data_IF_422299672421
#
_entry.id   IF_422299672421
#
_cell.length_a   1.000
_cell.length_b   1.000
_cell.length_c   1.000
_cell.angle_alpha   90.00
_cell.angle_beta   90.00
_cell.angle_gamma   90.00
#
_symmetry.space_group_name_H-M   'P 1'
#
loop_
_entity.id
_entity.type
_entity.pdbx_description
1 polymer ?
#
# COMPACT_ATOMS: atom_id res chain seq x y z
N UNK A 1 3.12 21.21 -13.25
CA UNK A 1 4.37 20.29 -14.52
C UNK A 1 3.86 20.53 -15.81
N UNK A 2 4.55 20.22 -17.04
CA UNK A 2 4.22 20.45 -18.41
C UNK A 2 3.79 19.48 -18.65
N UNK A 3 3.04 19.79 -19.25
CA UNK A 3 2.60 18.60 -20.23
C UNK A 3 2.96 17.23 -20.73
N UNK A 4 4.49 17.48 -21.13
CA UNK A 4 5.45 16.94 -21.45
C UNK A 4 5.81 15.81 -20.21
N UNK A 5 5.76 15.99 -19.35
CA UNK A 5 6.36 15.22 -17.89
C UNK A 5 5.03 14.24 -17.65
N UNK A 6 3.43 15.00 -17.67
CA UNK A 6 2.51 14.04 -17.41
C UNK A 6 2.65 12.74 -18.37
N UNK A 7 2.97 13.27 -19.63
CA UNK A 7 3.03 12.14 -20.64
C UNK A 7 4.20 11.47 -20.74
N UNK A 8 4.72 12.11 -20.04
CA UNK A 8 6.37 10.51 -19.70
C UNK A 8 5.82 9.56 -18.24
N UNK A 9 5.54 10.13 -17.35
CA UNK A 9 4.91 9.41 -16.72
C UNK A 9 3.85 8.50 -17.10
N UNK A 10 2.90 8.85 -17.75
CA UNK A 10 1.88 8.23 -18.25
C UNK A 10 2.34 7.03 -19.37
N UNK A 11 3.10 7.44 -20.06
CA UNK A 11 4.28 6.53 -20.84
C UNK A 11 4.87 5.61 -20.08
N UNK A 12 5.70 5.77 -19.29
CA UNK A 12 6.07 4.85 -17.64
C UNK A 12 5.39 3.56 -17.54
N UNK A 13 3.81 4.28 -17.10
CA UNK A 13 3.04 3.24 -16.73
C UNK A 13 2.04 2.34 -18.18
N UNK A 14 2.10 2.86 -18.71
CA UNK A 14 1.35 2.66 -20.23
C UNK A 14 2.40 1.09 -20.45
N UNK A 15 3.71 1.68 -20.77
CA UNK A 15 4.54 0.89 -21.54
C UNK A 15 5.11 -0.09 -20.47
N UNK A 16 4.64 -0.37 -19.23
CA UNK A 16 4.18 -1.73 -18.61
C UNK A 16 3.34 -2.93 -18.97
N UNK A 17 2.60 -2.41 -20.18
CA UNK A 17 1.48 -3.22 -20.41
C UNK A 17 1.83 -3.95 -21.68
N UNK A 18 2.96 -3.39 -22.32
CA UNK A 18 3.29 -4.12 -23.74
C UNK A 18 4.04 -5.45 -23.48
N UNK A 19 4.33 -5.80 -22.82
CA UNK A 19 4.91 -7.15 -22.86
C UNK A 19 4.28 -8.62 -22.23
N UNK A 20 2.49 -7.92 -21.80
CA UNK A 20 1.92 -8.80 -21.31
C UNK A 20 1.51 -10.54 -22.03
N UNK A 21 1.81 -10.51 -22.99
CA UNK A 21 1.47 -11.48 -24.18
C UNK A 21 2.06 -12.83 -23.92
N UNK A 22 3.36 -12.63 -23.26
CA UNK A 22 4.27 -13.45 -23.13
C UNK A 22 4.65 -13.83 -21.70
N UNK A 23 4.31 -13.24 -20.78
CA UNK A 23 5.34 -12.63 -19.42
C UNK A 23 4.61 -14.04 -19.12
N UNK A 24 5.67 -14.73 -18.21
CA UNK A 24 5.03 -15.56 -17.19
C UNK A 24 4.62 -15.10 -15.83
N UNK A 25 3.57 -15.85 -15.57
CA UNK A 25 2.94 -15.32 -14.05
C UNK A 25 3.06 -16.34 -13.21
N UNK A 26 3.91 -15.79 -11.98
CA UNK A 26 4.49 -16.62 -11.05
C UNK A 26 3.27 -16.75 -9.97
N UNK A 27 2.73 -15.57 -9.81
CA UNK A 27 1.45 -16.10 -8.37
C UNK A 27 0.46 -14.61 -9.00
N UNK A 28 -0.93 -14.88 -8.43
CA UNK A 28 -1.97 -14.30 -8.06
C UNK A 28 -2.64 -14.02 -7.36
N UNK A 29 -2.83 -12.87 -6.00
CA UNK A 29 -3.55 -13.01 -4.97
C UNK A 29 -4.27 -11.94 -4.98
N UNK A 30 -6.01 -12.49 -4.80
CA UNK A 30 -6.98 -11.52 -4.70
C UNK A 30 -7.24 -11.52 -3.03
N UNK A 31 -7.81 -10.35 -2.58
CA UNK A 31 -8.58 -10.62 -1.20
C UNK A 31 -9.60 -9.66 -0.85
N UNK A 32 -10.51 -10.10 0.01
CA UNK A 32 -11.08 -8.53 0.56
C UNK A 32 -11.14 -8.85 2.04
N UNK A 33 -11.19 -7.30 2.59
CA UNK A 33 -10.95 -7.21 3.93
C UNK A 33 -12.27 -6.32 4.45
N UNK A 34 -12.53 -6.57 5.67
CA UNK A 34 -13.44 -5.51 6.35
C UNK A 34 -12.78 -5.28 7.50
N UNK A 35 -12.38 -3.71 7.98
CA UNK A 35 -12.01 -3.11 9.24
C UNK A 35 -13.34 -2.09 9.69
N UNK A 36 -12.82 -2.15 11.46
CA UNK A 36 -13.94 -1.83 12.06
C UNK A 36 -13.38 -1.38 13.29
N UNK A 37 -13.28 0.46 13.65
CA UNK A 37 -12.59 0.93 14.30
C UNK A 37 -13.47 2.17 14.75
N UNK A 38 -13.62 2.38 16.26
CA UNK A 38 -13.98 3.57 16.98
C UNK A 38 -13.12 5.37 16.82
N UNK A 39 -11.95 4.99 16.58
CA UNK A 39 -11.21 5.61 17.27
C UNK A 39 -10.05 6.38 15.86
N UNK A 40 -10.68 6.18 14.47
CA UNK A 40 -10.20 6.89 13.37
C UNK A 40 -10.34 8.52 13.38
N UNK A 41 -9.31 9.23 13.37
CA UNK A 41 -9.22 10.36 13.13
C UNK A 41 -9.81 11.35 12.09
N UNK A 42 -10.51 12.39 12.53
CA UNK A 42 -11.37 12.96 11.14
C UNK A 42 -10.88 14.50 11.36
N UNK A 43 -11.53 15.47 10.74
CA UNK A 43 -11.35 16.92 10.77
C UNK A 43 -12.17 17.06 11.91
N UNK A 44 -11.23 18.76 12.48
CA UNK A 44 -11.59 19.09 13.91
C UNK A 44 -11.57 18.77 15.36
N UNK A 45 -10.28 17.27 15.07
CA UNK A 45 -10.15 16.49 15.92
C UNK A 45 -10.95 16.08 16.93
N UNK A 46 -11.59 15.34 16.14
CA UNK A 46 -12.67 14.46 16.26
C UNK A 46 -12.45 12.94 15.70
N UNK A 47 -12.72 11.89 16.91
CA UNK A 47 -12.64 10.58 16.65
C UNK A 47 -13.97 10.34 15.91
N UNK A 48 -14.05 9.19 14.96
CA UNK A 48 -15.39 8.80 14.23
C UNK A 48 -15.25 7.45 14.39
N UNK A 49 -16.12 6.74 14.13
CA UNK A 49 -16.46 5.28 13.87
C UNK A 49 -16.42 5.01 12.50
N UNK A 50 -15.59 4.03 11.89
CA UNK A 50 -15.85 3.47 10.15
C UNK A 50 -15.87 2.70 10.52
N UNK A 51 -16.15 1.87 9.00
CA UNK A 51 -15.44 0.74 8.40
C UNK A 51 -15.06 0.81 7.16
N UNK A 52 -14.25 -0.12 7.13
CA UNK A 52 -13.99 -0.14 5.60
C UNK A 52 -14.18 -1.69 4.79
N UNK A 53 -13.89 -1.44 3.72
CA UNK A 53 -14.40 -2.43 2.74
C UNK A 53 -13.23 -2.40 1.83
N UNK A 54 -12.23 -3.14 1.84
CA UNK A 54 -11.05 -3.45 1.13
C UNK A 54 -11.31 -4.33 -0.15
N UNK A 55 -10.77 -4.21 -1.36
CA UNK A 55 -10.54 -5.29 -1.97
C UNK A 55 -8.90 -5.08 -2.64
N UNK A 56 -8.09 -6.06 -2.50
CA UNK A 56 -6.83 -6.43 -2.79
C UNK A 56 -6.59 -7.10 -3.82
N UNK A 57 -5.78 -6.81 -5.00
CA UNK A 57 -5.21 -7.50 -5.99
C UNK A 57 -2.96 -7.69 -5.55
N UNK A 58 -2.59 -8.89 -5.48
CA UNK A 58 -1.44 -8.85 -6.46
C UNK A 58 -1.06 -9.70 -7.11
N UNK A 59 -0.43 -9.27 -8.42
CA UNK A 59 0.34 -10.36 -8.84
C UNK A 59 2.11 -9.93 -9.18
N UNK A 60 2.53 -11.33 -9.88
CA UNK A 60 4.30 -11.85 -9.66
C UNK A 60 4.35 -12.26 -11.01
N UNK A 61 5.02 -11.53 -11.69
CA UNK A 61 5.61 -11.79 -13.14
C UNK A 61 7.15 -11.76 -12.95
N UNK A 62 7.68 -12.55 -14.37
CA UNK A 62 9.12 -12.16 -14.56
C UNK A 62 9.92 -11.05 -15.21
N UNK A 63 8.77 -9.85 -15.47
CA UNK A 63 9.15 -8.96 -15.78
C UNK A 63 8.77 -7.71 -14.44
N UNK A 64 8.10 -8.41 -13.11
CA UNK A 64 8.06 -7.45 -11.96
C UNK A 64 7.00 -7.94 -11.60
N UNK A 65 6.30 -6.38 -10.66
CA UNK A 65 4.74 -6.86 -10.13
C UNK A 65 3.84 -6.28 -10.10
N UNK A 66 2.71 -6.32 -10.24
CA UNK A 66 2.10 -5.42 -9.60
C UNK A 66 1.31 -5.58 -8.54
N UNK A 67 0.43 -4.20 -8.21
CA UNK A 67 -0.55 -4.37 -6.87
C UNK A 67 -1.23 -3.31 -6.93
N UNK A 68 -2.55 -3.59 -6.02
CA UNK A 68 -3.95 -2.88 -6.36
C UNK A 68 -5.07 -2.98 -5.32
N UNK A 69 -5.27 -2.15 -4.66
CA UNK A 69 -6.25 -2.06 -3.78
C UNK A 69 -7.48 -0.44 -4.30
N UNK A 70 -8.28 -1.11 -3.73
CA UNK A 70 -9.92 0.24 -3.03
C UNK A 70 -10.41 -0.28 -2.07
N UNK A 71 -10.28 1.20 -1.26
CA UNK A 71 -11.17 1.13 0.19
C UNK A 71 -12.44 1.72 -0.45
N UNK A 72 -13.24 1.05 0.44
CA UNK A 72 -14.52 1.97 0.64
C UNK A 72 -15.04 2.05 2.18
N UNK A 73 -15.04 2.99 2.50
CA UNK A 73 -14.85 4.30 3.71
C UNK A 73 -16.28 4.23 4.07
N UNK A 74 -17.25 3.67 4.72
CA UNK A 74 -18.41 4.45 5.54
C UNK A 74 -18.59 4.81 7.17
N UNK A 75 -18.35 5.72 7.19
CA UNK A 75 -18.71 6.88 8.64
C UNK A 75 -19.70 6.46 9.35
N UNK A 76 -19.83 6.11 10.39
CA UNK A 76 -20.94 6.08 11.24
C UNK A 76 -21.21 7.11 12.16
N UNK A 77 -22.20 7.93 11.88
CA UNK A 77 -22.88 9.42 13.45
C UNK A 77 -23.13 10.26 12.99
N UNK A 78 -23.72 11.30 13.50
CA UNK A 78 -24.41 12.02 13.32
C UNK A 78 -23.94 13.43 12.42
N UNK A 79 -22.39 13.19 12.17
CA UNK A 79 -21.66 14.39 11.97
C UNK A 79 -20.91 13.67 10.76
N UNK A 80 -20.75 12.57 10.65
CA UNK A 80 -19.41 11.58 9.75
C UNK A 80 -20.08 10.72 8.50
N UNK A 81 -21.14 11.24 7.94
CA UNK A 81 -22.09 10.70 6.59
C UNK A 81 -20.75 10.91 5.29
N UNK A 82 -19.65 9.78 5.71
CA UNK A 82 -18.18 10.15 4.54
C UNK A 82 -18.18 8.60 4.29
N UNK A 83 -19.04 8.63 3.09
CA UNK A 83 -19.04 7.14 2.29
C UNK A 83 -18.02 7.81 0.83
N UNK A 84 -16.69 7.71 1.36
CA UNK A 84 -15.19 7.73 0.51
C UNK A 84 -15.08 6.50 -0.02
N UNK A 85 -14.40 6.70 -1.35
CA UNK A 85 -13.26 5.53 -2.38
C UNK A 85 -12.58 5.97 -2.37
N UNK A 86 -11.30 5.04 -1.56
CA UNK A 86 -10.13 5.46 -2.20
C UNK A 86 -9.57 4.11 -2.67
N UNK A 87 -8.28 4.87 -3.79
CA UNK A 87 -7.67 3.63 -4.05
C UNK A 87 -6.17 3.44 -4.66
N UNK A 88 -5.44 2.17 -5.18
CA UNK A 88 -3.99 2.66 -5.85
C UNK A 88 -3.70 1.31 -6.35
N UNK A 89 -2.60 1.97 -7.28
CA UNK A 89 -2.69 1.18 -8.45
C UNK A 89 -1.07 0.88 -8.69
N UNK A 90 -0.22 0.22 -8.34
CA UNK A 90 1.40 0.12 -7.98
C UNK A 90 1.94 -1.10 -9.11
N UNK A 91 2.22 -0.86 -9.89
CA UNK A 91 3.51 -1.37 -11.02
C UNK A 91 5.12 -1.03 -10.28
N UNK A 92 5.50 -2.16 -10.69
CA UNK A 92 7.20 -2.12 -10.32
C UNK A 92 7.19 -2.99 -11.22
N UNK A 93 8.24 -2.57 -12.66
CA UNK A 93 9.51 -3.24 -13.55
C UNK A 93 10.91 -3.51 -12.94
N UNK A 94 11.10 -4.60 -13.02
CA UNK A 94 12.04 -5.48 -12.87
C UNK A 94 13.22 -5.23 -13.54
N UNK A 95 14.62 -4.27 -12.67
CA UNK A 95 15.92 -3.62 -13.83
C UNK A 95 16.43 -5.12 -14.12
N UNK A 96 16.41 -6.35 -13.44
CA UNK A 96 16.92 -7.10 -13.91
C UNK A 96 16.86 -7.56 -14.92
N UNK A 97 14.87 -7.65 -15.20
CA UNK A 97 14.54 -8.08 -16.34
C UNK A 97 14.53 -7.69 -17.48
N UNK A 98 14.43 -6.20 -17.13
CA UNK A 98 14.46 -5.17 -18.74
C UNK A 98 15.90 -5.06 -19.26
N UNK A 99 17.14 -5.03 -18.58
CA UNK A 99 18.43 -5.13 -18.56
C UNK A 99 18.90 -6.23 -19.49
N UNK A 100 18.07 -7.69 -18.75
CA UNK A 100 19.03 -8.80 -19.33
C UNK A 100 19.90 -9.04 -18.37
N UNK A 101 20.47 -8.36 -17.66
CA UNK A 101 21.37 -8.43 -16.33
C UNK A 101 20.88 -8.50 -15.01
N UNK A 102 21.47 -9.74 -14.20
CA UNK A 102 21.02 -9.94 -12.70
C UNK A 102 21.73 -8.49 -12.27
N UNK A 103 20.71 -7.66 -11.22
CA UNK A 103 21.32 -6.50 -10.47
C UNK A 103 21.60 -6.69 -9.34
N UNK A 104 20.77 -7.64 -8.52
CA UNK A 104 20.32 -8.24 -7.16
C UNK A 104 21.20 -9.96 -7.74
N UNK A 105 20.20 -10.54 -6.72
CA UNK A 105 20.68 -11.91 -6.36
C UNK A 105 20.31 -12.70 -5.10
N UNK A 106 21.12 -13.73 -4.78
CA UNK A 106 20.99 -14.19 -3.34
C UNK A 106 21.80 -13.81 -2.58
N UNK A 107 22.12 -12.44 -2.41
CA UNK A 107 22.72 -11.55 -1.39
C UNK A 107 21.51 -10.63 -0.66
N UNK A 108 21.35 -9.66 0.45
CA UNK A 108 20.30 -8.99 0.62
C UNK A 108 19.69 -8.20 -0.10
N UNK A 109 20.08 -7.22 -1.57
CA UNK A 109 19.49 -6.87 -2.24
C UNK A 109 18.91 -7.84 -3.26
N UNK A 110 17.60 -8.61 -3.35
CA UNK A 110 17.12 -9.30 -4.14
C UNK A 110 16.86 -8.49 -5.91
N UNK A 111 16.27 -7.73 -6.27
CA UNK A 111 16.20 -6.19 -7.24
C UNK A 111 16.68 -5.30 -6.92
N UNK A 112 16.47 -4.65 -8.37
CA UNK A 112 16.14 -3.42 -7.83
C UNK A 112 14.83 -3.00 -9.08
N UNK A 113 14.16 -1.87 -9.33
CA UNK A 113 13.31 -1.64 -10.12
C UNK A 113 12.57 -0.54 -10.12
N UNK A 114 12.47 0.02 -11.01
CA UNK A 114 11.42 1.18 -11.48
C UNK A 114 9.98 1.00 -11.58
N UNK A 115 9.61 1.87 -9.98
CA UNK A 115 8.38 1.85 -9.67
C UNK A 115 7.65 2.83 -9.89
N UNK A 116 5.94 2.59 -10.25
CA UNK A 116 5.10 3.30 -10.44
C UNK A 116 4.11 3.16 -9.26
N UNK A 117 3.31 4.21 -9.33
CA UNK A 117 1.80 4.36 -8.20
C UNK A 117 0.96 5.07 -8.67
N UNK A 118 -0.02 4.90 -8.90
CA UNK A 118 -1.27 5.67 -8.69
C UNK A 118 -2.15 5.67 -7.87
N UNK A 119 -2.38 6.80 -7.26
CA UNK A 119 -3.55 7.26 -6.53
C UNK A 119 -4.67 7.80 -6.86
N UNK A 120 -6.07 7.57 -6.72
CA UNK A 120 -7.05 7.91 -7.16
C UNK A 120 -8.34 7.87 -6.02
N UNK A 121 -8.86 8.96 -5.48
CA UNK A 121 -10.55 9.08 -5.20
C UNK A 121 -10.20 9.58 -3.57
N UNK A 122 -10.72 9.17 -2.61
CA UNK A 122 -10.73 10.32 -1.86
C UNK A 122 -11.81 11.30 -1.55
N UNK A 123 -11.95 11.80 -0.32
CA UNK A 123 -12.66 12.97 -0.07
C UNK A 123 -12.44 14.20 -0.93
N UNK A 124 -11.25 14.21 -1.11
CA UNK A 124 -10.24 15.88 -1.74
C UNK A 124 -10.23 15.23 -3.31
N UNK A 125 -10.57 14.31 -3.64
CA UNK A 125 -10.60 13.88 -5.03
C UNK A 125 -8.76 13.87 -5.68
N UNK A 126 -8.46 12.42 -4.90
CA UNK A 126 -6.78 12.49 -5.16
C UNK A 126 -6.72 12.06 -6.26
N UNK A 127 -5.81 12.80 -6.88
CA UNK A 127 -5.34 12.29 -8.39
C UNK A 127 -3.84 12.25 -8.10
N UNK A 128 -2.73 11.12 -7.41
CA UNK A 128 -1.71 11.35 -7.56
C UNK A 128 -0.78 10.33 -8.61
N UNK A 129 0.08 10.96 -9.51
CA UNK A 129 0.93 10.26 -9.74
C UNK A 129 2.38 9.80 -9.29
N UNK A 130 2.96 9.48 -9.01
CA UNK A 130 4.64 8.67 -8.43
C UNK A 130 5.53 7.91 -9.42
N UNK A 131 6.65 8.04 -9.33
CA UNK A 131 7.56 7.18 -9.92
C UNK A 131 8.61 7.33 -9.30
N UNK A 132 9.64 6.41 -9.36
CA UNK A 132 11.32 6.35 -8.74
C UNK A 132 11.88 4.98 -8.59
N UNK A 133 13.12 5.14 -8.33
CA UNK A 133 13.69 3.61 -7.89
C UNK A 133 12.73 2.68 -6.88
N UNK A 134 13.18 1.79 -7.24
CA UNK A 134 12.62 0.53 -5.91
C UNK A 134 13.60 -0.28 -5.28
N UNK A 135 13.87 -1.27 -4.44
CA UNK A 135 14.59 -2.25 -4.14
C UNK A 135 13.88 -3.43 -3.11
N UNK A 136 13.77 -4.51 -3.84
CA UNK A 136 13.26 -5.85 -3.32
C UNK A 136 14.43 -6.43 -2.86
N UNK A 137 14.01 -6.48 -1.57
CA UNK A 137 15.10 -7.19 -0.37
C UNK A 137 14.94 -8.96 0.01
N UNK A 138 16.17 -9.27 -0.30
CA UNK A 138 16.27 -10.53 0.72
C UNK A 138 16.13 -10.50 1.84
N UNK A 139 15.13 -9.90 2.76
CA UNK A 139 15.28 -9.99 4.51
C UNK A 139 14.91 -11.16 4.62
N UNK A 140 15.93 -12.14 5.72
CA UNK A 140 16.03 -13.19 6.83
C UNK A 140 14.89 -12.95 7.01
N UNK A 141 13.77 -13.76 6.79
CA UNK A 141 12.82 -14.44 7.73
C UNK A 141 11.42 -13.64 7.41
N UNK A 142 11.32 -12.88 6.22
CA UNK A 142 10.18 -12.29 5.75
C UNK A 142 9.91 -12.84 4.33
N UNK A 143 8.63 -12.67 4.02
CA UNK A 143 8.19 -13.43 2.68
C UNK A 143 8.27 -12.00 1.69
N UNK A 144 8.38 -11.35 1.84
CA UNK A 144 8.09 -9.87 1.03
C UNK A 144 8.94 -8.57 2.06
N UNK A 145 10.00 -7.91 1.60
CA UNK A 145 10.78 -6.23 2.21
C UNK A 145 10.78 -5.83 0.97
N UNK A 146 10.14 -4.74 0.61
CA UNK A 146 10.52 -3.91 -0.14
C UNK A 146 10.33 -2.38 0.28
N UNK A 147 11.56 -1.14 -0.85
CA UNK A 147 11.23 -0.03 -0.63
C UNK A 147 11.40 0.55 -1.91
N UNK A 148 10.42 1.33 -1.63
CA UNK A 148 10.11 2.37 -2.77
C UNK A 148 10.42 3.86 -2.64
N UNK A 149 11.16 4.67 -3.81
CA UNK A 149 11.41 6.02 -3.63
C UNK A 149 10.91 6.93 -4.45
N UNK A 150 9.57 7.54 -4.06
CA UNK A 150 8.87 8.19 -5.34
C UNK A 150 8.96 9.93 -5.39
N UNK A 151 9.32 9.88 -6.67
CA UNK A 151 9.04 11.57 -6.74
C UNK A 151 7.28 11.08 -6.64
N UNK A 152 6.71 12.51 -6.42
CA UNK A 152 4.86 12.22 -6.61
C UNK A 152 4.59 13.31 -6.77
N UNK A 153 3.45 13.57 -8.39
CA UNK A 153 3.32 14.19 -8.85
C UNK A 153 1.72 15.08 -8.32
N UNK A 154 1.19 15.47 -7.92
CA UNK A 154 0.28 15.70 -7.03
C UNK A 154 -0.62 16.77 -8.02
N UNK A 155 -1.96 17.28 -7.84
CA UNK A 155 -2.67 18.65 -8.03
C UNK A 155 -2.02 19.60 -7.79
N UNK A 156 -1.76 19.90 -6.13
CA UNK A 156 -1.48 20.89 -5.46
C UNK A 156 0.13 21.20 -5.09
N UNK A 157 0.96 20.25 -4.87
CA UNK A 157 2.65 20.09 -5.30
C UNK A 157 3.26 19.01 -5.31
N UNK A 158 4.26 19.48 -5.73
CA UNK A 158 5.41 17.98 -6.14
C UNK A 158 6.23 17.87 -5.25
N UNK A 159 6.08 16.45 -4.55
CA UNK A 159 6.58 15.66 -3.26
C UNK A 159 7.70 15.05 -3.47
N UNK A 160 8.07 13.46 -2.90
CA UNK A 160 8.85 12.32 -2.29
C UNK A 160 8.17 12.24 -1.69
N UNK A 161 7.87 10.80 -1.84
CA UNK A 161 7.60 9.68 -0.51
C UNK A 161 8.68 8.64 -0.79
N UNK A 162 8.61 8.13 0.81
CA UNK A 162 9.49 6.57 0.76
C UNK A 162 8.73 5.57 1.53
N UNK A 163 8.17 4.54 0.68
CA UNK A 163 7.09 3.31 1.41
C UNK A 163 8.17 2.11 1.33
N UNK A 164 7.88 1.78 2.28
CA UNK A 164 8.24 0.53 2.99
C UNK A 164 7.23 -0.58 3.22
N UNK A 165 7.38 -1.43 2.36
CA UNK A 165 6.05 -3.11 2.78
C UNK A 165 6.83 -4.21 2.96
N UNK A 166 6.00 -4.81 4.07
CA UNK A 166 6.64 -6.17 4.69
C UNK A 166 5.81 -7.29 4.59
N UNK A 167 6.21 -7.94 4.42
CA UNK A 167 5.18 -9.57 4.84
C UNK A 167 5.98 -10.56 5.67
N UNK A 168 5.49 -10.77 6.87
CA UNK A 168 6.18 -11.96 7.75
C UNK A 168 5.22 -12.73 7.97
N UNK A 169 5.44 -14.59 7.76
CA UNK A 169 4.80 -15.66 8.62
C UNK A 169 5.65 -16.14 9.14
N UNK A 170 5.11 -16.59 10.58
CA UNK A 170 5.56 -16.92 11.96
C UNK A 170 4.52 -17.73 12.10
N UNK A 171 4.91 -19.12 12.65
CA UNK A 171 4.38 -20.47 12.96
C UNK A 171 4.97 -20.73 14.60
N UNK A 172 3.96 -20.98 15.03
CA UNK A 172 3.95 -21.47 16.85
C UNK A 172 3.80 -22.91 17.09
N UNK A 173 3.93 -23.84 16.85
CA UNK A 173 3.00 -25.42 16.42
C UNK A 173 2.27 -24.78 15.15
N UNK A 174 0.47 -25.21 15.96
CA UNK A 174 -0.16 -25.60 15.03
C UNK A 174 -0.77 -24.10 14.53
N UNK A 175 -0.26 -22.76 15.62
CA UNK A 175 -0.66 -21.31 14.98
C UNK A 175 0.12 -20.86 13.85
N UNK A 176 -0.42 -20.38 13.24
CA UNK A 176 0.29 -19.42 11.89
C UNK A 176 -0.39 -18.06 11.95
N UNK A 177 0.37 -17.12 12.09
CA UNK A 177 0.20 -15.19 12.12
C UNK A 177 0.82 -14.90 11.57
N UNK A 178 0.49 -13.90 10.61
CA UNK A 178 0.99 -12.88 9.79
C UNK A 178 1.14 -11.56 10.27
N UNK A 179 2.63 -11.14 10.08
CA UNK A 179 2.54 -9.64 10.27
C UNK A 179 2.78 -9.18 9.41
N UNK A 180 2.31 -8.21 8.79
CA UNK A 180 2.35 -7.68 7.38
C UNK A 180 2.23 -6.00 7.29
N UNK A 181 2.29 -4.97 6.47
CA UNK A 181 1.60 -3.95 6.31
C UNK A 181 2.89 -3.25 6.04
N UNK A 182 2.35 -1.56 6.16
CA UNK A 182 3.85 -0.66 5.15
C UNK A 182 3.95 0.87 6.51
N UNK A 183 4.87 1.30 6.09
CA UNK A 183 5.39 2.65 6.02
C UNK A 183 5.30 3.20 5.05
N UNK A 184 4.78 4.65 5.33
CA UNK A 184 4.85 5.28 4.37
C UNK A 184 5.37 7.05 4.76
N UNK A 185 5.96 7.44 4.79
CA UNK A 185 6.60 8.86 5.04
C UNK A 185 6.84 9.80 3.28
N UNK A 186 6.06 11.13 3.69
CA UNK A 186 6.42 11.84 2.43
C UNK A 186 7.03 12.99 2.71
N UNK A 187 8.01 14.14 2.38
CA UNK A 187 8.42 15.01 2.81
C UNK A 187 7.57 16.53 3.07
N UNK A 188 7.92 17.71 3.44
CA UNK A 188 6.87 18.19 3.80
C UNK A 188 7.19 19.30 2.31
N UNK A 189 6.15 20.14 1.78
CA UNK A 189 5.95 21.38 1.15
C UNK A 189 5.89 22.39 1.65
N UNK A 190 5.45 23.46 0.40
CA UNK A 190 4.96 24.66 0.87
C UNK A 190 2.48 24.85 1.47
N UNK A 191 2.94 23.69 0.94
CA UNK A 191 0.83 23.69 0.79
C UNK A 191 0.93 22.51 1.90
N UNK A 192 1.68 21.74 2.35
CA UNK A 192 1.52 20.10 3.39
C UNK A 192 2.69 20.49 4.17
N UNK A 193 2.65 19.22 5.14
CA UNK A 193 3.68 19.12 6.36
C UNK A 193 3.97 17.74 5.71
N UNK A 194 5.70 17.57 6.30
CA UNK A 194 5.71 16.37 6.26
C UNK A 194 4.77 15.13 6.54
N UNK A 195 4.32 14.22 6.45
CA UNK A 195 3.86 13.28 6.70
C UNK A 195 4.43 11.97 7.12
N UNK A 196 3.91 10.71 7.72
CA UNK A 196 4.08 9.21 8.53
C UNK A 196 3.04 8.71 8.62
N UNK A 197 2.86 7.77 8.43
CA UNK A 197 1.96 6.51 7.94
C UNK A 197 2.48 5.13 8.58
N UNK A 198 2.43 5.05 9.73
CA UNK A 198 2.60 3.49 9.93
C UNK A 198 1.65 2.48 10.47
N UNK A 199 1.43 1.30 9.47
CA UNK A 199 -0.18 0.87 9.23
C UNK A 199 0.61 -0.73 9.28
N UNK A 200 0.74 -1.52 10.55
CA UNK A 200 0.61 -2.72 10.29
C UNK A 200 -0.39 -3.77 10.48
N UNK A 201 -0.67 -4.77 9.97
CA UNK A 201 -1.31 -5.53 10.51
C UNK A 201 -0.75 -6.86 11.41
N UNK A 202 -1.58 -7.37 12.44
CA UNK A 202 -1.43 -8.46 12.95
C UNK A 202 -2.48 -9.91 12.91
N UNK A 203 -2.44 -10.78 12.19
CA UNK A 203 -3.37 -11.72 11.63
C UNK A 203 -3.34 -13.08 12.32
N UNK A 204 -3.99 -13.64 12.67
CA UNK A 204 -4.12 -14.90 12.88
C UNK A 204 -4.71 -15.64 11.54
N UNK A 205 -4.22 -17.05 11.13
CA UNK A 205 -4.66 -17.99 10.31
C UNK A 205 -5.72 -18.45 10.23
N UNK A 206 -6.79 -18.35 10.28
CA UNK A 206 -8.68 -19.27 10.97
C UNK A 206 -7.91 -20.13 9.73
N UNK A 207 -8.01 -20.19 8.22
CA UNK A 207 -8.20 -21.15 7.63
C UNK A 207 -7.43 -22.32 8.00
N UNK A 208 -5.83 -21.96 8.85
CA UNK A 208 -5.10 -23.24 9.21
C UNK A 208 -5.61 -24.07 9.73
N UNK A 209 -6.24 -23.89 10.74
CA UNK A 209 -7.40 -25.02 11.10
C UNK A 209 -8.15 -25.70 10.66
N UNK A 210 -8.54 -25.06 9.77
CA UNK A 210 -9.71 -25.93 8.59
C UNK A 210 -8.87 -26.60 7.03
N UNK A 211 -7.83 -26.63 7.51
CA UNK A 211 -7.13 -27.54 6.49
C UNK A 211 -6.77 -26.66 4.92
N UNK A 212 -6.92 -25.30 5.33
CA UNK A 212 -7.04 -23.81 4.25
C UNK A 212 -5.95 -22.81 4.28
N UNK A 213 -5.00 -23.13 4.75
CA UNK A 213 -4.00 -21.91 5.60
C UNK A 213 -4.25 -21.11 4.39
N UNK A 214 -3.88 -19.62 5.02
CA UNK A 214 -3.79 -18.61 3.89
C UNK A 214 -5.45 -18.37 3.02
N UNK A 215 -6.16 -18.97 3.89
CA UNK A 215 -7.42 -18.21 2.96
C UNK A 215 -7.97 -17.59 3.51
N UNK A 216 -8.64 -17.55 5.40
CA UNK A 216 -9.35 -16.68 6.02
C UNK A 216 -8.42 -16.71 7.53
N UNK A 217 -8.48 -15.04 7.43
CA UNK A 217 -7.79 -14.24 8.79
C UNK A 217 -8.45 -13.52 9.87
N UNK A 218 -8.15 -13.49 10.78
CA UNK A 218 -8.86 -12.53 11.73
C UNK A 218 -7.65 -11.54 12.49
N UNK A 219 -7.89 -10.64 13.06
CA UNK A 219 -7.00 -9.85 13.42
C UNK A 219 -6.87 -8.26 13.86
N UNK A 220 -5.97 -7.64 14.03
CA UNK A 220 -5.62 -6.51 14.33
C UNK A 220 -5.17 -5.44 13.15
N UNK A 221 -5.47 -4.51 12.54
CA UNK A 221 -4.75 -3.45 12.20
C UNK A 221 -4.45 -2.66 13.06
N UNK A 222 -3.05 -1.59 13.05
CA UNK A 222 -2.95 -0.38 14.01
C UNK A 222 -2.68 0.80 13.31
N UNK A 223 -2.90 1.93 13.06
CA UNK A 223 -2.80 2.86 12.15
C UNK A 223 -2.76 4.32 12.91
N UNK A 224 -1.06 3.88 12.78
CA UNK A 224 -0.51 5.50 13.40
C UNK A 224 -0.28 6.08 11.98
N UNK A 225 -0.66 7.54 12.18
CA UNK A 225 -0.29 8.56 11.37
C UNK A 225 -0.40 9.97 11.67
N UNK A 226 0.57 10.47 11.85
CA UNK A 226 1.27 11.94 12.15
C UNK A 226 1.32 12.76 10.55
N UNK A 227 0.87 13.91 11.27
CA UNK A 227 0.38 15.02 10.15
C UNK A 227 -0.71 14.57 9.04
N UNK A 228 -1.72 14.00 9.29
CA UNK A 228 -2.33 13.02 8.27
C UNK A 228 -2.70 14.02 7.39
N UNK A 229 -2.79 13.20 5.81
CA UNK A 229 -3.20 14.13 4.85
C UNK A 229 -2.04 15.16 4.97
N UNK A 230 -0.70 15.11 5.32
CA UNK A 230 0.16 16.50 5.29
C UNK A 230 -0.78 17.70 6.28
N UNK A 231 -1.44 17.58 6.91
CA UNK A 231 -2.55 18.36 7.46
C UNK A 231 -1.54 18.41 9.19
N UNK A 232 -1.51 19.88 9.81
CA UNK A 232 -0.97 20.43 11.39
C UNK A 232 -1.93 20.08 12.12
N UNK A 233 -1.13 19.75 13.26
CA UNK A 233 -2.29 19.01 14.67
C UNK A 233 -2.99 20.59 15.01
N UNK A 234 -2.81 21.69 14.10
CA UNK A 234 -4.12 22.21 14.85
C UNK A 234 -5.52 21.94 13.72
N UNK A 235 -5.73 20.95 13.00
CA UNK A 235 -6.56 20.90 12.04
C UNK A 235 -7.04 19.47 12.54
N UNK A 236 -6.26 18.64 12.58
CA UNK A 236 -6.33 17.13 12.41
C UNK A 236 -5.23 16.74 13.49
N UNK A 237 -5.32 15.55 15.00
CA UNK A 237 -4.76 15.22 15.62
C UNK A 237 -4.08 14.10 15.15
N UNK A 238 -2.92 13.79 15.35
CA UNK A 238 -2.20 12.27 15.03
C UNK A 238 -3.05 11.01 15.34
N UNK A 239 -3.27 10.60 14.17
CA UNK A 239 -3.95 8.99 14.01
C UNK A 239 -3.46 8.70 14.96
N UNK A 240 -4.07 7.71 15.74
CA UNK A 240 -3.63 6.41 16.33
C UNK A 240 -5.17 5.43 16.97
N UNK A 241 -5.35 4.50 15.77
CA UNK A 241 -6.53 3.58 15.64
C UNK A 241 -6.10 2.00 15.92
N UNK A 242 -6.38 1.52 16.83
CA UNK A 242 -7.01 -0.20 16.82
C UNK A 242 -8.22 -0.59 16.05
N UNK A 243 -7.81 -1.28 14.49
CA UNK A 243 -9.38 -1.46 14.14
C UNK A 243 -9.11 -3.28 14.32
N UNK A 244 -10.24 -3.74 14.57
CA UNK A 244 -10.63 -4.98 14.02
C UNK A 244 -10.69 -5.66 12.61
N UNK A 245 -10.25 -6.32 12.50
CA UNK A 245 -9.89 -7.09 10.55
C UNK A 245 -10.43 -8.49 10.72
N UNK A 246 -10.97 -8.60 9.70
CA UNK A 246 -11.18 -10.05 8.70
C UNK A 246 -11.37 -9.93 7.17
N UNK A 247 -9.85 -10.74 6.74
CA UNK A 247 -9.55 -10.98 5.52
C UNK A 247 -9.44 -12.25 5.17
N UNK A 248 -9.89 -12.57 3.43
CA UNK A 248 -10.43 -13.55 3.13
C UNK A 248 -9.78 -13.47 1.97
N UNK A 249 -9.11 -14.48 1.21
CA UNK A 249 -7.93 -14.37 0.33
C UNK A 249 -8.80 -15.66 -1.19
N UNK A 250 -8.77 -15.38 -1.88
CA UNK A 250 -9.41 -16.17 -3.11
C UNK A 250 -8.96 -16.36 -4.64
#
# INVERSE_FOLDING_TARGET
MSTLQKTLIAACIAGAFVPAAHAEKYFSDSSISILYSDDYQAFGKTKTTQTFFTFENATGHDWGSTFFFVDRNQGHGKDTDTDDLYGEFAPNLSLSWLTGNKLGGDGLIKDFTLSGQYEFGGGTNVNNYMVGPGIDWNMPGFMYFVTRFYYVDSETSDDYQTTVVWGKAMEFGSTRILFDGYIDWSTAEDDHKSDFHFNPQLKLDLGNYRGSPGVLYAGIEYSYWNNKYGLNDDVMDTESAVSALVKFHF
#
